data_IF_866946386267
#
_entry.id   IF_866946386267
#
_cell.length_a   1.000
_cell.length_b   1.000
_cell.length_c   1.000
_cell.angle_alpha   90.00
_cell.angle_beta   90.00
_cell.angle_gamma   90.00
#
_symmetry.space_group_name_H-M   'P 1'
#
loop_
_entity.id
_entity.type
_entity.pdbx_description
1 polymer ?
#
# COMPACT_ATOMS: atom_id res chain seq x y z
N UNK A 1 -14.92 -21.27 -5.87
CA UNK A 1 -14.83 -19.86 -6.57
C UNK A 1 -13.92 -19.57 -5.40
N UNK A 2 -14.07 -18.91 -3.82
CA UNK A 2 -13.65 -18.23 -3.40
C UNK A 2 -12.16 -18.91 -2.90
N UNK A 3 -11.69 -20.03 -2.88
CA UNK A 3 -10.72 -21.25 -2.58
C UNK A 3 -10.13 -20.52 -3.65
N UNK A 4 -10.42 -20.85 -4.97
CA UNK A 4 -9.69 -20.71 -6.11
C UNK A 4 -8.88 -19.38 -5.97
N UNK A 5 -9.79 -18.07 -5.61
CA UNK A 5 -9.35 -16.57 -5.53
C UNK A 5 -8.16 -16.96 -4.22
N UNK A 6 -8.69 -17.46 -3.29
CA UNK A 6 -7.57 -17.68 -2.35
C UNK A 6 -6.11 -18.25 -2.69
N UNK A 7 -6.19 -19.10 -3.34
CA UNK A 7 -5.43 -19.91 -3.79
C UNK A 7 -4.64 -18.94 -4.80
N UNK A 8 -5.10 -18.19 -5.97
CA UNK A 8 -4.67 -17.81 -6.68
C UNK A 8 -3.96 -16.45 -6.26
N UNK A 9 -4.26 -15.95 -5.14
CA UNK A 9 -3.50 -15.04 -4.49
C UNK A 9 -2.26 -15.78 -3.74
N UNK A 10 -2.34 -16.80 -3.05
CA UNK A 10 -1.26 -17.41 -1.95
C UNK A 10 -0.10 -18.01 -3.14
N UNK A 11 -0.46 -18.88 -3.99
CA UNK A 11 0.39 -19.11 -4.28
C UNK A 11 1.35 -18.45 -5.79
N UNK A 12 1.24 -17.56 -5.58
CA UNK A 12 2.30 -16.55 -6.92
C UNK A 12 2.72 -15.15 -5.97
N UNK A 13 3.40 -15.73 -4.88
CA UNK A 13 4.03 -14.91 -3.98
C UNK A 13 5.37 -15.06 -3.24
N UNK A 14 5.67 -16.13 -4.28
CA UNK A 14 6.85 -16.22 -3.77
C UNK A 14 8.13 -14.97 -4.13
N UNK A 15 8.09 -14.17 -4.92
CA UNK A 15 8.58 -13.16 -5.51
C UNK A 15 8.44 -11.94 -4.88
N UNK A 16 7.27 -12.02 -4.05
CA UNK A 16 6.61 -10.88 -2.82
C UNK A 16 7.28 -11.07 -1.71
N UNK A 17 7.28 -12.54 -1.17
CA UNK A 17 7.94 -12.67 0.02
C UNK A 17 8.97 -12.03 0.60
N UNK A 18 10.32 -12.02 -0.75
CA UNK A 18 11.36 -11.68 -0.96
C UNK A 18 11.61 -9.84 -0.05
N UNK A 19 10.33 -9.46 -0.70
CA UNK A 19 10.33 -7.89 -0.41
C UNK A 19 9.84 -8.11 1.04
N UNK A 20 8.34 -8.80 1.53
CA UNK A 20 7.62 -9.07 2.42
C UNK A 20 8.10 -8.97 3.66
N UNK A 21 9.13 -9.83 3.70
CA UNK A 21 9.76 -10.34 4.55
C UNK A 21 11.08 -9.20 5.28
N UNK A 22 12.13 -8.60 4.41
CA UNK A 22 12.84 -7.84 5.27
C UNK A 22 11.68 -6.81 5.44
N UNK A 23 10.99 -5.73 4.98
CA UNK A 23 10.06 -5.20 5.35
C UNK A 23 9.44 -5.15 6.37
N UNK A 24 8.66 -6.23 6.74
CA UNK A 24 8.28 -6.84 7.99
C UNK A 24 9.14 -6.85 9.35
N UNK A 25 10.46 -7.32 8.83
CA UNK A 25 11.63 -7.65 10.18
C UNK A 25 12.23 -5.99 9.97
N UNK A 26 12.17 -5.11 9.20
CA UNK A 26 12.59 -3.95 9.55
C UNK A 26 11.64 -2.79 10.39
N UNK A 27 10.08 -3.40 9.60
CA UNK A 27 9.22 -2.39 10.85
C UNK A 27 8.98 -2.97 12.27
N UNK A 28 9.06 -4.31 12.39
CA UNK A 28 8.74 -4.88 13.57
C UNK A 28 10.43 -4.80 14.59
N UNK A 29 11.27 -4.46 13.79
CA UNK A 29 12.59 -3.78 14.73
C UNK A 29 12.85 -2.89 15.03
N UNK A 30 12.05 -1.87 14.19
CA UNK A 30 12.49 -0.15 14.74
C UNK A 30 11.05 -0.37 16.14
N UNK A 31 9.89 -0.84 15.91
CA UNK A 31 9.15 -1.17 16.44
C UNK A 31 9.61 -1.68 17.95
N UNK A 32 10.17 -2.27 17.80
CA UNK A 32 10.97 -2.87 19.01
C UNK A 32 11.84 -1.84 19.70
N UNK A 33 12.96 -1.10 19.07
CA UNK A 33 13.66 -0.26 19.11
C UNK A 33 12.77 0.93 19.98
N UNK A 34 11.67 1.25 19.37
CA UNK A 34 11.41 2.49 19.99
C UNK A 34 9.87 2.02 20.60
N UNK A 35 10.07 1.26 21.60
CA UNK A 35 9.13 1.11 22.38
C UNK A 35 7.65 2.18 22.95
N UNK A 36 7.63 3.28 22.55
CA UNK A 36 7.03 4.59 22.86
C UNK A 36 5.41 4.30 22.81
N UNK A 37 5.09 3.13 22.96
CA UNK A 37 3.36 3.26 23.02
C UNK A 37 2.55 4.98 22.77
N UNK A 38 2.32 5.70 22.37
CA UNK A 38 0.91 6.22 22.28
C UNK A 38 -0.30 6.07 23.01
N UNK A 39 -0.46 6.70 24.22
CA UNK A 39 -2.10 6.52 24.21
C UNK A 39 -2.68 7.16 23.21
N UNK A 40 -3.72 5.90 22.84
CA UNK A 40 -4.79 6.78 21.95
C UNK A 40 -6.12 7.05 23.06
N UNK A 41 -6.44 8.16 23.10
CA UNK A 41 -7.60 8.81 23.26
C UNK A 41 -8.69 8.08 22.92
N UNK A 42 -9.67 7.55 24.07
CA UNK A 42 -10.87 7.21 23.99
C UNK A 42 -10.67 5.54 23.10
N UNK A 43 -10.00 4.99 23.57
CA UNK A 43 -9.36 3.55 22.59
C UNK A 43 -10.50 2.87 22.98
N UNK A 44 -11.44 2.64 24.25
CA UNK A 44 -12.42 1.92 24.62
C UNK A 44 -13.41 2.42 23.49
N UNK A 45 -13.56 3.00 22.50
CA UNK A 45 -14.52 3.47 21.77
C UNK A 45 -14.64 2.63 20.91
N UNK A 46 -15.75 1.47 20.93
CA UNK A 46 -15.89 0.18 19.57
C UNK A 46 -15.95 0.86 18.09
N UNK A 47 -16.41 2.36 17.97
CA UNK A 47 -16.27 2.93 16.58
C UNK A 47 -14.90 2.94 16.10
N UNK A 48 -14.03 3.68 17.42
CA UNK A 48 -12.87 4.18 17.00
C UNK A 48 -12.54 2.65 16.95
N UNK A 49 -11.73 1.62 17.62
CA UNK A 49 -11.43 0.32 17.36
C UNK A 49 -11.81 0.14 16.03
N UNK A 50 -13.08 -0.62 15.71
CA UNK A 50 -13.45 -0.83 14.29
C UNK A 50 -12.60 -0.15 12.85
N UNK A 51 -12.47 1.47 12.89
CA UNK A 51 -11.87 2.35 12.32
C UNK A 51 -10.80 1.79 12.17
N UNK A 52 -10.00 2.00 13.20
CA UNK A 52 -8.40 1.58 13.41
C UNK A 52 -8.11 0.42 12.62
N UNK A 53 -9.10 -1.16 12.69
CA UNK A 53 -8.92 -2.26 11.83
C UNK A 53 -8.60 -2.35 10.78
N UNK A 54 -9.84 -1.44 10.33
CA UNK A 54 -10.02 -0.78 8.77
C UNK A 54 -9.09 -0.05 8.35
N UNK A 55 -8.40 0.78 8.48
CA UNK A 55 -7.77 1.67 8.45
C UNK A 55 -6.22 0.27 8.28
N UNK A 56 -5.81 -0.13 9.37
CA UNK A 56 -4.45 -0.64 9.17
C UNK A 56 -4.80 -1.78 8.45
N UNK A 57 -5.95 -2.35 7.88
CA UNK A 57 -6.23 -3.17 6.25
C UNK A 57 -5.83 -2.79 5.55
N UNK A 58 -5.84 -1.33 5.68
CA UNK A 58 -6.04 -0.93 4.22
C UNK A 58 -4.88 -0.31 4.23
N UNK A 59 -3.90 0.39 5.34
CA UNK A 59 -2.51 0.36 5.11
C UNK A 59 -1.93 -0.52 4.63
N UNK A 60 -1.92 -1.76 5.11
CA UNK A 60 -1.07 -3.20 5.02
C UNK A 60 -0.97 -3.43 3.58
N UNK A 61 -2.89 -3.80 2.65
CA UNK A 61 -2.87 -3.75 1.59
C UNK A 61 -1.95 -2.93 0.75
N UNK A 62 -2.16 -1.36 0.75
CA UNK A 62 -1.61 -0.61 0.32
C UNK A 62 -0.16 -0.99 0.05
N UNK A 63 0.28 -1.29 1.19
CA UNK A 63 1.58 -1.12 1.30
C UNK A 63 2.33 -2.45 0.30
N UNK A 64 1.42 -3.93 0.53
CA UNK A 64 2.07 -4.68 -0.44
C UNK A 64 1.76 -4.67 -2.09
N UNK A 65 0.79 -3.68 -2.18
CA UNK A 65 0.49 -3.20 -3.71
C UNK A 65 1.87 -2.40 -4.46
N UNK A 66 2.21 -1.69 -3.40
CA UNK A 66 3.64 -0.22 -3.57
C UNK A 66 4.64 -1.30 -3.67
N UNK A 67 5.03 -2.29 -2.99
CA UNK A 67 5.83 -3.24 -2.96
C UNK A 67 6.09 -3.80 -4.29
N UNK A 68 4.60 -4.45 -4.89
CA UNK A 68 4.57 -5.01 -5.54
C UNK A 68 5.00 -4.17 -6.99
N UNK A 69 4.48 -3.07 -6.81
CA UNK A 69 4.70 -2.25 -8.12
C UNK A 69 6.62 -1.92 -7.50
N UNK A 70 6.88 -1.88 -6.67
CA UNK A 70 8.35 -1.65 -6.77
C UNK A 70 8.99 -2.77 -7.68
N UNK A 71 8.62 -3.59 -7.34
CA UNK A 71 9.26 -4.93 -7.81
C UNK A 71 9.18 -5.09 -9.12
N UNK A 72 7.74 -4.84 -9.84
CA UNK A 72 7.54 -5.11 -11.27
C UNK A 72 8.48 -4.02 -11.59
N UNK A 73 8.44 -2.98 -10.93
CA UNK A 73 9.72 -1.55 -11.40
C UNK A 73 11.05 -2.06 -11.80
N UNK A 74 11.54 -3.03 -10.83
CA UNK A 74 12.88 -3.51 -10.76
C UNK A 74 12.83 -4.54 -12.10
N UNK A 75 11.89 -5.01 -12.14
CA UNK A 75 12.32 -6.57 -13.16
C UNK A 75 12.24 -5.46 -14.96
N UNK A 76 11.17 -4.87 -15.01
CA UNK A 76 11.07 -3.98 -16.18
C UNK A 76 12.85 -3.37 -16.72
N UNK A 77 13.51 -2.83 -15.58
CA UNK A 77 14.89 -2.55 -15.40
C UNK A 77 15.36 -2.85 -15.74
N UNK A 78 15.59 -4.14 -14.91
CA UNK A 78 16.59 -5.83 -15.48
C UNK A 78 16.11 -6.29 -16.82
N UNK A 79 14.99 -6.28 -17.44
CA UNK A 79 15.25 -6.82 -18.52
C UNK A 79 15.44 -5.91 -19.83
N UNK A 80 15.29 -4.48 -19.79
CA UNK A 80 15.84 -3.42 -20.36
C UNK A 80 17.51 -3.65 -20.68
N UNK A 81 17.96 -4.13 -19.39
CA UNK A 81 19.27 -4.20 -19.26
C UNK A 81 19.76 -5.56 -20.00
N UNK A 82 19.55 -6.57 -19.68
CA UNK A 82 19.72 -7.75 -20.55
C UNK A 82 19.46 -6.92 -22.07
N UNK A 83 19.02 -6.44 -22.48
CA UNK A 83 18.76 -6.41 -23.77
C UNK A 83 20.14 -5.38 -24.42
N UNK A 84 20.68 -4.13 -23.65
CA UNK A 84 21.84 -3.50 -24.07
C UNK A 84 23.21 -4.40 -23.71
N UNK A 85 23.09 -5.46 -22.60
CA UNK A 85 24.55 -5.69 -22.41
C UNK A 85 24.33 -7.21 -21.10
N UNK A 86 24.39 -8.17 -21.98
CA UNK A 86 24.42 -9.81 -21.59
C UNK A 86 25.57 -9.57 -20.37
N UNK A 87 25.91 -9.37 -19.53
CA UNK A 87 27.20 -9.75 -18.54
C UNK A 87 26.23 -9.54 -17.53
N UNK A 88 26.83 -10.67 -16.38
CA UNK A 88 26.95 -11.03 -15.46
C UNK A 88 25.74 -11.33 -14.52
N UNK A 89 25.03 -12.94 -14.08
CA UNK A 89 24.22 -13.00 -13.47
C UNK A 89 24.34 -12.68 -11.88
N UNK A 90 23.74 -11.57 -11.70
CA UNK A 90 23.63 -11.75 -10.16
C UNK A 90 22.60 -12.37 -9.72
N UNK A 91 22.83 -12.38 -7.75
CA UNK A 91 21.53 -13.34 -7.73
C UNK A 91 20.61 -12.47 -7.18
N UNK A 92 20.16 -11.28 -7.78
CA UNK A 92 19.06 -10.71 -7.76
C UNK A 92 18.28 -11.05 -9.24
N UNK A 93 19.27 -11.29 -9.83
CA UNK A 93 18.76 -11.32 -11.61
C UNK A 93 18.40 -12.44 -11.63
N UNK A 94 19.13 -13.72 -10.82
CA UNK A 94 18.14 -15.07 -11.01
C UNK A 94 16.82 -14.93 -10.29
N UNK A 95 16.71 -14.22 -9.30
CA UNK A 95 15.52 -14.12 -8.65
C UNK A 95 13.85 -13.67 -9.46
N UNK A 96 14.68 -12.19 -10.35
CA UNK A 96 14.04 -11.87 -11.16
C UNK A 96 13.59 -12.65 -12.37
N UNK A 97 14.24 -13.33 -13.03
CA UNK A 97 14.21 -14.17 -14.20
C UNK A 97 13.48 -15.28 -13.76
N UNK A 98 13.46 -15.50 -12.27
CA UNK A 98 11.95 -16.65 -12.04
C UNK A 98 10.69 -16.48 -12.16
N UNK A 99 10.64 -15.39 -12.19
CA UNK A 99 8.98 -14.71 -12.24
C UNK A 99 8.23 -14.90 -12.80
N UNK A 100 6.59 -14.85 -12.89
CA UNK A 100 5.83 -14.67 -13.78
C UNK A 100 6.16 -13.59 -14.85
N UNK A 101 5.60 -13.37 -16.04
CA UNK A 101 5.27 -12.59 -17.14
C UNK A 101 4.27 -11.32 -16.19
N UNK A 102 5.47 -9.96 -16.57
CA UNK A 102 4.73 -9.15 -16.40
C UNK A 102 3.33 -8.71 -16.51
N UNK A 103 2.36 -9.36 -17.87
CA UNK A 103 1.09 -8.60 -17.60
C UNK A 103 0.28 -9.37 -16.54
N UNK A 104 0.90 -10.81 -15.72
CA UNK A 104 0.14 -11.74 -15.17
C UNK A 104 0.45 -10.79 -13.45
N UNK A 105 1.72 -10.24 -13.42
CA UNK A 105 1.93 -9.54 -12.24
C UNK A 105 1.22 -8.09 -12.25
N UNK A 106 1.47 -7.14 -13.50
CA UNK A 106 0.32 -6.52 -13.59
C UNK A 106 -1.37 -6.79 -12.61
N UNK A 107 -1.94 -7.51 -13.39
CA UNK A 107 -3.31 -8.12 -12.76
C UNK A 107 -3.51 -8.32 -11.63
N UNK A 108 -2.31 -8.87 -10.84
CA UNK A 108 -2.45 -9.24 -9.64
C UNK A 108 -2.21 -8.10 -8.66
N UNK A 109 -1.26 -7.17 -9.59
CA UNK A 109 -1.27 -5.77 -9.06
C UNK A 109 -2.62 -4.71 -8.72
N UNK A 110 -2.98 -4.56 -9.88
CA UNK A 110 -4.93 -4.14 -10.04
C UNK A 110 -5.71 -4.80 -9.25
N UNK A 111 -5.87 -5.89 -8.69
CA UNK A 111 -6.55 -6.62 -7.84
C UNK A 111 -6.41 -6.37 -6.61
N UNK A 112 -4.89 -6.32 -6.05
CA UNK A 112 -4.64 -5.73 -4.77
C UNK A 112 -5.00 -4.48 -4.58
N UNK A 113 -4.76 -3.84 -5.31
CA UNK A 113 -5.17 -2.08 -5.80
C UNK A 113 -6.91 -1.81 -5.61
N UNK A 114 -7.38 -2.83 -6.39
CA UNK A 114 -9.28 -2.95 -6.20
C UNK A 114 -9.31 -2.99 -4.66
N UNK A 115 -8.65 -4.26 -3.88
CA UNK A 115 -9.24 -4.58 -2.96
C UNK A 115 -8.72 -3.68 -2.18
N UNK A 116 -7.78 -2.89 -2.06
CA UNK A 116 -6.86 -1.68 -1.17
C UNK A 116 -7.90 -0.60 -1.00
N UNK A 117 -7.86 0.07 -2.45
CA UNK A 117 -8.81 1.09 -2.23
C UNK A 117 -10.60 0.77 -1.91
N UNK A 118 -11.18 -0.45 -2.07
CA UNK A 118 -12.40 -0.48 -1.32
C UNK A 118 -12.09 -0.48 0.29
N UNK A 119 -11.11 -0.74 0.27
CA UNK A 119 -11.05 -1.19 2.22
C UNK A 119 -10.52 -0.03 2.86
N UNK A 120 -9.27 1.01 2.21
CA UNK A 120 -9.48 2.61 2.34
C UNK A 120 -10.67 3.17 1.91
N UNK A 121 -11.71 3.23 1.40
CA UNK A 121 -12.83 4.08 1.09
C UNK A 121 -13.52 3.79 2.47
N UNK A 122 -13.77 2.19 2.71
CA UNK A 122 -14.02 2.25 4.14
C UNK A 122 -13.26 2.90 5.49
N UNK A 123 -12.02 3.37 5.39
CA UNK A 123 -11.05 3.48 6.47
C UNK A 123 -11.61 4.94 6.51
N UNK A 124 -11.54 5.43 5.41
CA UNK A 124 -12.14 7.47 4.73
C UNK A 124 -13.18 7.60 5.59
N UNK A 125 -14.61 6.37 5.09
CA UNK A 125 -16.11 6.63 5.54
C UNK A 125 -16.16 6.55 7.55
N UNK A 126 -15.71 5.27 7.62
CA UNK A 126 -15.30 4.74 8.84
C UNK A 126 -14.83 6.35 10.09
N UNK A 127 -13.72 6.65 9.46
CA UNK A 127 -12.93 7.88 10.29
C UNK A 127 -13.96 8.94 10.26
N UNK A 128 -14.79 9.52 9.02
CA UNK A 128 -15.47 10.66 9.12
C UNK A 128 -16.81 10.42 10.26
N UNK A 129 -17.02 9.04 10.20
CA UNK A 129 -17.97 8.99 11.15
C UNK A 129 -17.69 8.98 13.22
N UNK A 130 -16.03 8.47 12.85
CA UNK A 130 -15.59 8.12 14.16
C UNK A 130 -15.13 9.62 14.74
N UNK A 131 -15.05 10.59 13.75
CA UNK A 131 -14.26 12.31 13.69
C UNK A 131 -15.84 13.33 14.20
N UNK A 132 -16.64 12.81 13.59
CA UNK A 132 -18.12 13.27 13.99
C UNK A 132 -18.73 12.92 15.41
N UNK A 133 -18.25 12.31 16.04
CA UNK A 133 -18.62 11.82 17.19
C UNK A 133 -17.79 12.17 18.34
N UNK A 134 -16.32 12.34 17.96
CA UNK A 134 -15.15 12.87 19.13
C UNK A 134 -15.42 14.24 18.96
N UNK A 135 -15.04 14.80 18.12
CA UNK A 135 -14.91 16.21 17.41
C UNK A 135 -16.21 17.14 17.34
N UNK A 136 -17.08 16.15 16.80
CA UNK A 136 -18.33 17.19 16.31
C UNK A 136 -18.07 17.95 14.65
N UNK A 137 -16.96 17.46 14.11
CA UNK A 137 -16.52 17.82 12.90
C UNK A 137 -16.60 16.64 11.64
N UNK A 138 -17.36 16.98 11.05
CA UNK A 138 -17.55 15.61 9.54
C UNK A 138 -16.05 14.93 8.78
N UNK A 139 -15.23 16.17 8.89
CA UNK A 139 -13.90 15.90 8.37
C UNK A 139 -12.98 17.13 8.98
N UNK A 140 -12.35 16.76 9.76
CA UNK A 140 -11.18 17.53 10.51
C UNK A 140 -10.27 17.78 9.42
N UNK A 141 -10.28 19.32 8.95
CA UNK A 141 -8.88 19.33 7.99
C UNK A 141 -7.20 19.25 8.22
N UNK A 142 -7.02 18.44 8.92
CA UNK A 142 -5.82 17.74 9.65
C UNK A 142 -5.02 17.43 8.42
N UNK A 143 -3.82 17.68 8.66
CA UNK A 143 -2.73 17.40 7.25
C UNK A 143 -2.92 15.86 6.99
N UNK A 144 -3.01 15.28 7.71
CA UNK A 144 -3.39 13.96 7.78
C UNK A 144 -4.49 13.66 6.91
N UNK A 145 -5.89 14.16 6.95
CA UNK A 145 -7.13 13.87 6.02
C UNK A 145 -6.72 14.00 5.15
N UNK A 146 -5.70 15.41 4.69
CA UNK A 146 -5.65 16.01 3.28
C UNK A 146 -5.06 15.02 2.49
N UNK A 147 -4.21 14.31 3.16
CA UNK A 147 -3.14 13.20 2.62
C UNK A 147 -3.46 12.05 2.55
N UNK A 148 -4.38 11.09 3.50
CA UNK A 148 -5.25 10.48 3.06
C UNK A 148 -6.44 10.30 2.15
N UNK A 149 -7.16 11.67 1.67
CA UNK A 149 -7.88 11.82 0.87
C UNK A 149 -7.24 12.21 -0.36
N UNK A 150 -6.11 12.63 -1.04
CA UNK A 150 -5.49 12.89 -2.25
C UNK A 150 -4.44 11.06 -2.74
N UNK A 151 -4.24 10.43 -1.23
CA UNK A 151 -4.24 8.93 -1.92
C UNK A 151 -5.47 8.34 -1.97
N UNK A 152 -6.51 8.48 -1.46
CA UNK A 152 -7.82 8.15 -2.13
C UNK A 152 -7.88 8.51 -3.15
N UNK A 153 -7.83 9.73 -3.60
CA UNK A 153 -8.15 10.16 -5.23
C UNK A 153 -7.38 9.69 -6.27
N UNK A 154 -6.02 9.61 -5.87
CA UNK A 154 -4.87 9.11 -6.53
C UNK A 154 -5.36 7.35 -7.12
N UNK A 155 -5.74 6.62 -6.20
CA UNK A 155 -5.92 5.39 -6.28
C UNK A 155 -7.13 5.40 -7.36
N UNK A 156 -8.23 6.56 -7.15
CA UNK A 156 -9.59 6.23 -7.44
C UNK A 156 -9.28 6.70 -9.25
N UNK A 157 -8.34 7.97 -9.39
CA UNK A 157 -7.94 8.34 -10.91
C UNK A 157 -6.80 7.11 -11.51
N UNK A 158 -6.24 6.35 -10.81
CA UNK A 158 -5.49 5.35 -10.94
C UNK A 158 -6.41 4.08 -11.87
N UNK A 159 -7.13 3.49 -11.03
CA UNK A 159 -8.65 2.70 -11.33
C UNK A 159 -9.82 3.40 -12.80
N UNK A 160 -9.87 5.10 -12.05
CA UNK A 160 -10.68 4.85 -13.02
C UNK A 160 -9.68 4.86 -14.64
N UNK A 161 -8.71 5.28 -14.93
CA UNK A 161 -7.42 5.57 -15.95
C UNK A 161 -7.35 4.18 -16.60
N UNK A 162 -7.40 3.35 -15.56
CA UNK A 162 -7.22 1.88 -16.21
C UNK A 162 -8.41 1.51 -17.01
N UNK A 163 -9.88 1.63 -16.50
CA UNK A 163 -10.65 1.08 -16.74
C UNK A 163 -11.16 2.20 -18.09
N UNK A 164 -10.93 3.12 -18.62
CA UNK A 164 -11.23 4.61 -19.14
C UNK A 164 -9.91 4.32 -20.84
N UNK A 165 -9.13 4.83 -20.25
CA UNK A 165 -7.85 4.87 -20.93
C UNK A 165 -7.03 3.53 -21.20
N UNK A 166 -7.14 2.97 -20.33
CA UNK A 166 -6.50 1.38 -20.53
C UNK A 166 -5.00 1.50 -20.03
N UNK A 167 -4.89 2.86 -18.93
CA UNK A 167 -3.29 2.61 -18.07
C UNK A 167 -2.84 1.77 -17.42
N UNK A 168 -1.59 1.29 -18.18
CA UNK A 168 -0.99 -0.43 -18.17
C UNK A 168 0.63 -0.10 -17.06
N UNK A 169 1.42 -0.50 -17.26
CA UNK A 169 2.58 -0.20 -17.08
C UNK A 169 3.69 0.01 -16.47
N UNK A 170 4.32 1.49 -17.13
CA UNK A 170 4.97 2.62 -15.93
C UNK A 170 3.90 3.38 -15.90
N UNK A 171 2.78 3.43 -16.19
CA UNK A 171 2.03 4.93 -15.73
C UNK A 171 1.27 3.83 -14.46
N UNK A 172 0.80 2.87 -14.51
CA UNK A 172 -0.14 2.31 -12.90
C UNK A 172 1.09 2.35 -12.35
N UNK A 173 2.06 1.89 -12.63
CA UNK A 173 3.67 1.50 -11.31
C UNK A 173 3.78 3.20 -10.88
N UNK A 174 3.57 4.35 -11.43
CA UNK A 174 4.09 5.57 -11.20
C UNK A 174 2.92 6.27 -10.07
N UNK A 175 1.66 5.84 -10.53
CA UNK A 175 0.61 6.63 -9.67
C UNK A 175 0.31 5.61 -8.70
N UNK A 176 0.64 4.05 -8.66
CA UNK A 176 0.94 3.52 -6.94
C UNK A 176 1.61 3.64 -6.29
N UNK A 177 2.60 4.27 -6.96
CA UNK A 177 4.05 4.76 -6.21
C UNK A 177 3.33 5.86 -5.21
N UNK A 178 3.18 7.36 -6.41
CA UNK A 178 2.73 8.27 -5.54
C UNK A 178 1.51 8.14 -4.54
N UNK A 179 0.42 7.46 -4.84
CA UNK A 179 -0.33 7.13 -4.58
C UNK A 179 0.00 6.81 -2.80
N UNK A 180 0.90 5.50 -2.71
CA UNK A 180 1.52 5.04 -1.62
C UNK A 180 2.26 6.19 -0.73
N UNK A 181 2.94 7.43 -1.65
CA UNK A 181 3.98 8.37 -1.01
C UNK A 181 2.87 9.19 -0.17
N UNK A 182 1.68 9.66 -0.54
CA UNK A 182 0.87 10.34 0.00
C UNK A 182 0.52 9.92 1.18
N UNK A 183 -0.03 8.52 1.26
CA UNK A 183 -0.32 7.85 2.35
C UNK A 183 0.62 7.78 3.67
N UNK A 184 2.03 7.14 3.02
CA UNK A 184 3.48 7.62 3.80
C UNK A 184 3.18 8.65 5.24
N UNK A 185 3.11 9.96 4.05
CA UNK A 185 3.70 11.22 4.68
C UNK A 185 2.13 11.24 5.66
N UNK A 186 0.68 11.16 5.30
CA UNK A 186 -0.08 10.70 6.34
C UNK A 186 0.55 10.50 7.73
N UNK A 187 0.83 9.03 7.69
CA UNK A 187 1.18 8.52 8.72
C UNK A 187 2.36 9.62 9.49
N UNK A 188 3.79 9.79 8.52
CA UNK A 188 4.90 10.26 9.28
C UNK A 188 4.44 11.77 9.68
N UNK A 189 3.47 12.73 9.08
CA UNK A 189 3.33 13.88 9.78
C UNK A 189 1.78 13.94 10.98
N UNK A 190 1.67 12.32 11.45
CA UNK A 190 0.79 12.18 12.64
C UNK A 190 1.64 11.88 13.60
N UNK A 191 3.10 11.22 13.30
CA UNK A 191 4.00 10.77 14.45
C UNK A 191 4.77 12.19 14.55
N UNK A 192 4.92 13.41 13.59
CA UNK A 192 6.08 14.09 13.97
C UNK A 192 5.14 15.61 15.15
N UNK A 193 3.93 15.56 15.12
CA UNK A 193 2.99 16.24 15.64
C UNK A 193 2.96 15.93 17.11
N UNK A 194 3.12 14.66 17.73
CA UNK A 194 3.16 13.90 18.68
C UNK A 194 4.34 13.93 19.77
N UNK A 195 5.44 14.52 19.20
CA UNK A 195 6.67 14.62 19.48
C UNK A 195 6.67 16.24 20.40
N UNK A 196 6.04 17.20 19.94
CA UNK A 196 5.85 18.34 20.59
C UNK A 196 4.94 19.08 21.50
N UNK A 197 3.84 18.01 22.02
CA UNK A 197 2.80 17.99 22.88
C UNK A 197 3.69 17.00 23.95
#
# INVERSE_FOLDING_TARGET
MVVFWLESLLVRIDGLQLLLLPAAAIASALAALFPQGQFVPHADDAWLRVHLLIALAAYGLITIAALHAMMMALLDRHLHRLLDAPTERSIIGRVLDSQPPLLVQEQLLFRIIWIGFIVLTLAVGSGSVASMKLTGKILPFDHKTVFTLLSWLTFGVLLAGRHIWGWRGRVALRWTLTGFGFLILACLLYTSRAHET
#
